data_IF_357061525068
#
_entry.id   IF_357061525068
#
_cell.length_a   1.000
_cell.length_b   1.000
_cell.length_c   1.000
_cell.angle_alpha   90.00
_cell.angle_beta   90.00
_cell.angle_gamma   90.00
#
_symmetry.space_group_name_H-M   'P 1'
#
loop_
_entity.id
_entity.type
_entity.pdbx_description
1 polymer ?
#
# COMPACT_ATOMS: atom_id res chain seq x y z
N UNK A 1 -35.92 15.26 21.56
CA UNK A 1 -35.32 14.83 20.43
C UNK A 1 -33.61 14.02 20.18
N UNK A 2 -33.45 12.77 19.62
CA UNK A 2 -35.01 11.85 19.28
C UNK A 2 -33.95 10.39 19.75
N UNK A 3 -34.42 9.38 20.49
CA UNK A 3 -34.32 8.23 21.71
C UNK A 3 -34.62 7.52 19.99
N UNK A 4 -33.34 6.42 19.76
CA UNK A 4 -33.46 5.40 18.86
C UNK A 4 -34.34 4.24 19.69
N UNK A 5 -36.02 3.99 19.01
CA UNK A 5 -36.88 2.75 18.64
C UNK A 5 -36.06 1.18 19.09
N UNK A 6 -35.57 0.54 19.43
CA UNK A 6 -35.11 -0.58 19.15
C UNK A 6 -36.33 -1.94 18.92
N UNK A 7 -36.96 -2.86 18.00
CA UNK A 7 -37.62 -3.34 17.83
C UNK A 7 -36.75 -5.10 17.67
N UNK A 8 -36.48 -6.00 18.16
CA UNK A 8 -37.08 -6.95 18.74
C UNK A 8 -36.30 -8.50 17.59
N UNK A 9 -35.58 -9.00 18.42
CA UNK A 9 -35.11 -10.55 18.46
C UNK A 9 -36.37 -11.45 17.81
N UNK A 10 -36.36 -12.78 17.57
CA UNK A 10 -36.21 -14.15 17.66
C UNK A 10 -36.54 -15.02 16.66
N UNK A 11 -36.02 -16.07 16.23
CA UNK A 11 -35.61 -17.36 16.20
C UNK A 11 -36.64 -18.72 16.33
N UNK A 12 -36.20 -19.77 15.31
CA UNK A 12 -37.06 -21.11 15.26
C UNK A 12 -38.31 -21.19 14.49
N UNK A 13 -38.28 -21.95 13.75
CA UNK A 13 -39.03 -23.47 13.53
C UNK A 13 -40.38 -23.99 13.35
N UNK A 14 -39.74 -24.47 11.59
CA UNK A 14 -40.93 -25.36 10.76
C UNK A 14 -42.71 -25.13 10.44
N UNK A 15 -43.52 -25.77 10.27
CA UNK A 15 -43.34 -26.94 9.04
C UNK A 15 -43.46 -26.20 7.79
N UNK A 16 -42.72 -26.21 6.35
CA UNK A 16 -42.67 -25.48 5.16
C UNK A 16 -43.95 -25.66 4.46
N UNK A 17 -44.48 -24.17 4.46
CA UNK A 17 -46.05 -23.61 3.36
C UNK A 17 -44.85 -22.98 2.45
N UNK A 18 -45.59 -23.30 1.25
CA UNK A 18 -45.09 -22.40 -0.26
C UNK A 18 -44.61 -21.32 -0.09
N UNK A 19 -45.68 -20.47 0.98
CA UNK A 19 -45.32 -18.78 0.91
C UNK A 19 -44.37 -18.56 1.73
N UNK A 20 -43.33 -19.35 2.39
CA UNK A 20 -42.45 -18.86 3.04
C UNK A 20 -41.20 -18.62 2.47
N UNK A 21 -40.98 -19.34 1.51
CA UNK A 21 -39.74 -19.87 0.24
C UNK A 21 -39.74 -18.16 -0.30
N UNK A 22 -40.56 -17.15 -0.66
CA UNK A 22 -40.30 -16.18 -1.28
C UNK A 22 -39.80 -15.32 0.07
N UNK A 23 -39.73 -15.34 1.31
CA UNK A 23 -38.88 -14.60 2.47
C UNK A 23 -37.19 -14.46 2.64
N UNK A 24 -36.64 -15.73 1.95
CA UNK A 24 -35.43 -16.05 1.99
C UNK A 24 -34.60 -15.17 0.61
N UNK A 25 -35.03 -14.18 0.54
CA UNK A 25 -34.22 -13.02 -0.40
C UNK A 25 -33.37 -12.30 -0.22
N UNK A 26 -33.25 -12.31 1.58
CA UNK A 26 -32.42 -10.78 2.38
C UNK A 26 -31.20 -11.72 2.23
N UNK A 27 -30.25 -11.99 1.48
CA UNK A 27 -28.68 -12.29 1.74
C UNK A 27 -28.14 -11.07 1.72
N UNK A 28 -27.41 -10.52 2.55
CA UNK A 28 -26.28 -9.73 2.67
C UNK A 28 -26.54 -8.58 1.99
N UNK A 29 -27.08 -7.67 3.08
CA UNK A 29 -26.85 -6.60 2.38
C UNK A 29 -24.73 -6.08 2.95
N UNK A 30 -24.32 -6.42 2.02
CA UNK A 30 -22.73 -6.12 1.97
C UNK A 30 -22.69 -4.65 1.70
N UNK A 31 -22.28 -3.50 3.35
CA UNK A 31 -22.00 -2.65 3.31
C UNK A 31 -20.65 -2.68 2.93
N UNK A 32 -21.04 -2.34 1.49
CA UNK A 32 -19.53 -1.78 0.59
C UNK A 32 -18.89 -0.72 1.45
N UNK A 33 -18.26 -0.74 2.52
CA UNK A 33 -17.68 0.47 2.49
C UNK A 33 -16.65 0.98 1.70
N UNK A 34 -17.36 2.09 0.67
CA UNK A 34 -16.48 2.90 0.17
C UNK A 34 -15.42 3.76 1.12
N UNK A 35 -14.74 2.79 1.20
CA UNK A 35 -13.09 3.65 1.36
C UNK A 35 -12.91 4.04 0.03
N UNK A 36 -13.96 5.47 -0.07
CA UNK A 36 -13.05 6.24 -0.93
C UNK A 36 -11.46 6.43 -0.54
N UNK A 37 -10.21 5.72 -1.45
CA UNK A 37 -9.46 6.32 -1.00
C UNK A 37 -9.18 7.75 -1.45
N UNK A 38 -8.42 8.21 -0.52
CA UNK A 38 -8.48 9.78 -1.52
C UNK A 38 -7.66 9.31 -3.05
N UNK A 39 -8.20 8.73 -3.65
CA UNK A 39 -7.65 8.75 -5.00
C UNK A 39 -7.76 10.18 -5.67
N UNK A 40 -7.03 11.13 -4.81
CA UNK A 40 -6.39 12.37 -4.90
C UNK A 40 -5.53 12.23 -5.83
N UNK A 41 -5.84 11.91 -7.65
CA UNK A 41 -4.55 12.26 -8.72
C UNK A 41 -3.83 11.15 -8.63
N UNK A 42 -4.36 9.59 -8.93
CA UNK A 42 -3.25 8.72 -9.55
C UNK A 42 -3.76 8.57 -11.23
N UNK A 43 -4.04 9.71 -12.14
CA UNK A 43 -4.36 9.50 -13.61
C UNK A 43 -3.42 10.42 -14.34
N UNK A 44 -2.63 11.05 -13.67
CA UNK A 44 -1.80 12.20 -14.66
C UNK A 44 -0.67 11.68 -13.87
N UNK A 45 0.01 10.81 -12.60
CA UNK A 45 1.14 11.30 -12.32
C UNK A 45 2.00 9.83 -12.57
N UNK A 46 1.98 9.14 -13.48
CA UNK A 46 3.11 8.53 -13.33
C UNK A 46 4.55 8.33 -13.68
N UNK A 47 4.97 10.07 -14.03
CA UNK A 47 5.88 10.68 -13.72
C UNK A 47 6.09 11.11 -12.87
N UNK A 48 5.66 11.63 -11.97
CA UNK A 48 5.89 12.14 -10.63
C UNK A 48 5.17 11.25 -9.70
N UNK A 49 5.18 9.95 -9.35
CA UNK A 49 5.06 8.97 -8.52
C UNK A 49 5.86 9.02 -7.36
N UNK A 50 5.17 8.95 -6.26
CA UNK A 50 6.77 8.82 -5.07
C UNK A 50 6.72 7.73 -4.60
N UNK A 51 7.78 7.04 -4.30
CA UNK A 51 8.20 6.15 -3.24
C UNK A 51 8.55 6.14 -2.22
N UNK A 52 7.84 5.63 -0.93
CA UNK A 52 8.26 5.84 0.49
C UNK A 52 9.43 5.02 0.64
N UNK A 53 10.27 4.72 1.58
CA UNK A 53 11.46 4.00 1.43
C UNK A 53 11.99 4.48 3.09
N UNK A 54 11.66 3.28 4.14
CA UNK A 54 10.76 2.24 4.04
C UNK A 54 9.52 2.63 3.48
N UNK A 55 8.53 1.58 3.24
CA UNK A 55 7.37 1.66 3.04
C UNK A 55 6.24 2.25 4.60
N UNK A 56 5.48 2.98 4.83
CA UNK A 56 4.87 3.18 5.99
C UNK A 56 4.57 1.90 7.03
N UNK A 57 4.53 0.96 6.22
CA UNK A 57 3.85 -0.14 6.95
C UNK A 57 5.18 -1.24 7.48
N UNK A 58 6.40 -0.40 7.25
CA UNK A 58 7.21 -0.67 7.50
C UNK A 58 8.61 -0.17 8.29
N UNK A 59 7.73 1.44 8.46
CA UNK A 59 7.81 2.50 9.71
C UNK A 59 9.05 2.46 11.08
N UNK A 60 9.93 2.82 11.18
CA UNK A 60 10.90 2.91 12.46
C UNK A 60 12.17 1.65 11.51
N UNK A 61 12.06 0.90 10.72
CA UNK A 61 13.11 0.02 10.44
C UNK A 61 14.04 0.61 9.23
N UNK A 62 15.27 0.10 9.30
CA UNK A 62 16.49 0.57 8.26
C UNK A 62 16.25 -0.40 7.25
N UNK A 63 17.13 -0.15 5.91
CA UNK A 63 17.18 -0.87 5.07
C UNK A 63 18.46 -0.88 5.10
N UNK A 64 19.04 -2.64 4.93
CA UNK A 64 20.41 -3.15 4.70
C UNK A 64 21.04 -3.06 3.29
N UNK A 65 22.33 -3.42 3.23
CA UNK A 65 22.61 -2.93 1.89
C UNK A 65 22.08 -3.49 0.89
N UNK A 66 21.18 -5.16 1.49
CA UNK A 66 20.73 -5.80 0.46
C UNK A 66 19.48 -5.65 0.08
N UNK A 67 18.44 -4.45 0.75
CA UNK A 67 17.37 -3.76 0.20
C UNK A 67 16.57 -4.44 1.28
N UNK A 68 16.99 -5.46 2.68
CA UNK A 68 15.93 -6.07 3.45
C UNK A 68 15.71 -4.94 4.60
N UNK A 69 14.62 -5.13 5.33
CA UNK A 69 14.26 -3.99 6.45
C UNK A 69 15.05 -4.86 7.71
N UNK A 70 15.62 -4.07 8.47
CA UNK A 70 16.62 -4.60 9.61
C UNK A 70 16.22 -3.10 10.68
N UNK A 71 16.30 -4.02 12.01
CA UNK A 71 16.20 -3.10 12.83
C UNK A 71 17.40 -1.60 12.84
N UNK A 72 17.14 -0.84 13.50
CA UNK A 72 17.96 0.12 13.68
C UNK A 72 18.58 -0.02 14.85
N UNK A 73 20.34 0.49 14.17
CA UNK A 73 21.53 0.38 14.53
C UNK A 73 22.08 -0.72 14.05
N UNK A 74 22.04 -1.53 13.14
CA UNK A 74 22.15 -3.25 12.40
C UNK A 74 23.19 -2.16 11.82
N UNK A 75 24.70 -2.78 11.87
CA UNK A 75 25.75 -2.83 11.14
C UNK A 75 25.45 -2.83 9.75
N UNK A 76 26.16 -1.78 9.19
CA UNK A 76 25.75 -1.40 7.61
C UNK A 76 24.58 -1.23 6.96
N UNK A 77 23.49 -0.91 8.05
CA UNK A 77 22.51 -0.24 7.64
C UNK A 77 21.78 1.07 7.14
N UNK A 78 21.40 1.84 6.60
CA UNK A 78 20.96 2.72 5.94
C UNK A 78 19.68 3.66 6.62
N UNK A 79 19.58 4.79 6.84
CA UNK A 79 18.55 5.13 7.91
C UNK A 79 17.36 5.45 6.67
N UNK A 80 16.14 5.36 7.23
CA UNK A 80 14.61 5.59 6.11
C UNK A 80 15.08 7.37 5.22
N UNK A 81 14.86 6.96 4.35
CA UNK A 81 15.23 7.80 3.30
C UNK A 81 14.24 9.24 4.02
N UNK A 82 15.26 10.61 4.12
CA UNK A 82 14.27 11.76 4.59
C UNK A 82 13.08 12.53 3.87
N UNK A 83 12.38 11.87 2.55
CA UNK A 83 11.93 12.15 1.39
C UNK A 83 11.33 10.98 0.86
N UNK A 84 10.26 10.95 0.43
CA UNK A 84 9.75 9.66 -0.27
C UNK A 84 10.51 10.07 -1.96
N UNK A 85 11.03 9.07 -2.37
CA UNK A 85 11.94 9.05 -3.74
C UNK A 85 11.25 9.20 -5.27
N UNK A 86 11.27 9.85 -5.80
CA UNK A 86 10.55 10.30 -6.79
C UNK A 86 10.32 9.20 -8.05
N UNK A 87 9.45 8.66 -9.09
CA UNK A 87 9.75 7.62 -9.95
C UNK A 87 10.62 7.84 -10.90
N UNK A 88 11.48 9.50 -11.46
CA UNK A 88 12.53 9.98 -12.13
C UNK A 88 13.61 9.24 -11.37
N UNK A 89 14.12 9.53 -9.89
CA UNK A 89 14.75 9.60 -8.97
C UNK A 89 14.99 7.77 -8.82
N UNK A 90 13.65 6.77 -8.69
CA UNK A 90 13.45 5.98 -8.57
C UNK A 90 13.95 4.93 -9.77
N UNK A 91 13.68 5.70 -11.01
CA UNK A 91 14.31 5.12 -12.21
C UNK A 91 15.82 5.33 -12.70
N UNK A 92 16.33 6.17 -11.95
CA UNK A 92 17.86 6.38 -12.02
C UNK A 92 18.86 5.75 -10.75
N UNK A 93 18.27 5.36 -9.81
CA UNK A 93 18.83 4.81 -8.69
C UNK A 93 18.84 3.04 -9.73
N UNK A 94 17.80 2.85 -10.40
CA UNK A 94 17.74 1.41 -10.65
C UNK A 94 18.60 1.39 -11.76
N UNK A 95 18.45 1.91 -13.27
CA UNK A 95 19.61 2.10 -13.72
C UNK A 95 20.91 2.37 -13.63
N UNK A 96 21.31 2.45 -12.22
CA UNK A 96 22.64 3.00 -11.62
C UNK A 96 23.07 4.20 -11.93
N UNK A 97 22.44 5.30 -12.98
CA UNK A 97 22.67 6.35 -13.48
C UNK A 97 22.90 7.28 -13.08
N UNK A 98 22.17 7.91 -11.32
CA UNK A 98 22.73 8.50 -10.49
C UNK A 98 21.63 8.26 -9.50
N UNK A 99 23.00 9.21 -8.43
CA UNK A 99 22.27 9.05 -6.98
C UNK A 99 21.63 10.59 -6.95
N UNK A 100 20.21 10.47 -6.36
CA UNK A 100 19.31 11.16 -6.57
C UNK A 100 20.23 12.26 -5.26
N UNK A 101 19.61 13.76 -5.63
CA UNK A 101 21.32 14.94 -5.07
C UNK A 101 20.24 14.73 -3.10
N UNK A 102 21.69 14.67 -2.57
CA UNK A 102 20.89 14.80 -1.20
C UNK A 102 21.29 13.10 -0.28
N UNK A 103 21.63 12.02 -1.14
CA UNK A 103 21.24 11.01 -0.79
C UNK A 103 22.91 10.61 -0.93
N UNK A 104 23.65 9.57 0.26
CA UNK A 104 24.77 9.14 0.00
C UNK A 104 24.99 8.22 -1.35
N UNK A 105 25.68 7.68 -1.35
CA UNK A 105 25.92 7.29 -2.55
C UNK A 105 25.85 5.30 -2.48
N UNK A 106 26.49 5.13 -1.47
CA UNK A 106 25.78 3.43 -0.32
C UNK A 106 24.47 3.29 -0.31
N UNK A 107 23.98 4.25 0.32
CA UNK A 107 22.49 4.70 0.58
C UNK A 107 21.67 4.41 -0.48
N UNK A 108 22.21 5.12 -1.49
CA UNK A 108 21.23 4.93 -3.31
C UNK A 108 21.02 3.48 -3.50
N UNK A 109 22.36 2.69 -3.35
CA UNK A 109 22.40 1.56 -3.52
C UNK A 109 21.20 0.37 -2.61
N UNK A 110 21.12 0.33 -1.98
CA UNK A 110 20.22 -0.01 -0.28
C UNK A 110 18.78 0.47 -0.62
N UNK A 111 18.58 1.82 -0.91
CA UNK A 111 17.37 2.01 -1.87
C UNK A 111 16.98 1.48 -3.34
N UNK A 112 17.92 1.16 -3.88
CA UNK A 112 17.46 0.55 -5.43
C UNK A 112 17.28 -0.93 -5.41
N UNK A 113 18.41 -1.75 -4.45
CA UNK A 113 18.14 -3.27 -3.63
C UNK A 113 16.26 -3.11 -3.29
N UNK A 114 16.34 -2.07 -2.58
CA UNK A 114 14.95 -2.15 -1.48
C UNK A 114 14.26 -1.85 -2.83
N UNK A 115 13.91 -1.27 -3.73
CA UNK A 115 13.15 -1.04 -5.22
C UNK A 115 12.51 -2.29 -5.41
N UNK A 116 13.72 -2.76 -5.95
CA UNK A 116 13.85 -4.41 -6.70
C UNK A 116 12.91 -5.48 -6.09
N UNK A 117 13.02 -5.22 -4.71
CA UNK A 117 12.16 -6.20 -4.02
C UNK A 117 10.74 -6.21 -3.39
N UNK A 118 10.58 -4.53 -3.88
CA UNK A 118 8.91 -4.25 -3.31
C UNK A 118 8.01 -5.19 -4.34
N UNK A 119 7.05 -5.43 -3.39
CA UNK A 119 5.73 -6.63 -3.64
C UNK A 119 4.75 -6.23 -4.11
N UNK A 120 3.98 -6.69 -4.94
CA UNK A 120 2.46 -6.54 -4.67
C UNK A 120 1.86 -6.44 -3.33
N UNK A 121 1.40 -4.74 -3.12
CA UNK A 121 0.55 -4.77 -1.70
C UNK A 121 1.46 -3.70 -1.17
N UNK A 122 2.70 -3.27 -1.35
CA UNK A 122 3.71 -2.59 -0.39
C UNK A 122 3.53 -1.01 -1.05
N UNK A 123 3.58 -0.04 -0.44
CA UNK A 123 3.94 1.44 -1.11
C UNK A 123 4.57 1.76 -2.01
N UNK A 124 4.31 1.99 -3.43
CA UNK A 124 5.48 2.62 -4.43
C UNK A 124 5.77 0.68 -5.05
N UNK A 125 4.98 0.23 -5.00
CA UNK A 125 5.45 -0.82 -5.87
C UNK A 125 4.17 -0.54 -7.43
N UNK A 126 2.95 -0.07 -7.29
CA UNK A 126 2.41 0.45 -8.48
C UNK A 126 3.42 1.19 -8.89
N UNK A 127 3.81 1.92 -8.54
CA UNK A 127 4.95 3.17 -9.22
C UNK A 127 5.99 2.32 -9.91
N UNK A 128 6.96 1.75 -9.25
CA UNK A 128 7.96 1.03 -9.65
C UNK A 128 7.71 -0.06 -10.95
N UNK A 129 6.40 -0.81 -10.86
CA UNK A 129 5.56 -1.66 -11.64
C UNK A 129 5.96 -0.58 -13.35
N UNK A 130 4.88 0.44 -12.78
CA UNK A 130 4.61 1.52 -13.91
C UNK A 130 6.05 1.61 -14.82
N UNK A 131 7.27 1.82 -13.95
CA UNK A 131 8.79 2.62 -14.13
C UNK A 131 9.27 0.96 -15.66
N UNK A 132 8.96 0.15 -15.30
CA UNK A 132 9.27 -1.29 -16.02
C UNK A 132 8.60 -1.78 -17.55
N UNK A 133 7.55 -1.23 -17.42
CA UNK A 133 6.74 -0.68 -18.32
C UNK A 133 7.34 -0.25 -19.44
N UNK A 134 8.14 -0.95 -20.66
CA UNK A 134 8.68 -0.43 -21.55
C UNK A 134 7.60 0.95 -22.39
N UNK A 135 8.61 1.84 -22.76
CA UNK A 135 7.58 3.03 -23.57
C UNK A 135 8.00 2.67 -25.15
#
# INVERSE_FOLDING_TARGET
MTAPTSETSKEIGGPATRRTVLALGAAAASTVVTIRPALAQTAGSVLNCEIPIPSPQAGGNYIAADGSLVPAGTAGAYPPAPRPITGEEAKALLNGSATPSGLDAEASQAYANYIRRLQAGMSGFTCYASLQMPR
#
